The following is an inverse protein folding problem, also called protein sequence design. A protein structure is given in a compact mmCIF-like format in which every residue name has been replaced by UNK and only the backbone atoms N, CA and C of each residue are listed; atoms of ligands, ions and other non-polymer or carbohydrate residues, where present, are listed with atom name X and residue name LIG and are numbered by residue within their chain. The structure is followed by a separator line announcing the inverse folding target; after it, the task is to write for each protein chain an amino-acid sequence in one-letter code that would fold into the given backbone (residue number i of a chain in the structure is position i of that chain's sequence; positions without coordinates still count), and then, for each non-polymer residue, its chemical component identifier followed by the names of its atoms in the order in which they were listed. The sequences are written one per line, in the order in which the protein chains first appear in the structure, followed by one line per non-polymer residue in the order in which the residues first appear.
data_IF_738026503288
#
_entry.id   IF_738026503288
#
_cell.length_a   1.000
_cell.length_b   1.000
_cell.length_c   1.000
_cell.angle_alpha   90.00
_cell.angle_beta   90.00
_cell.angle_gamma   90.00
#
_symmetry.space_group_name_H-M   'P 1'
#
loop_
_entity.id
_entity.type
_entity.pdbx_description
1 polymer ?
#
# COMPACT_ATOMS: atom_id res chain seq x y z
N UNK A 1 -5.11 -2.61 11.72
CA UNK A 1 -6.07 -3.03 10.72
C UNK A 1 -7.10 -3.83 11.12
N UNK A 2 -8.63 -2.63 11.09
CA UNK A 2 -9.86 -3.20 11.38
C UNK A 2 -9.74 -4.75 10.97
N UNK A 3 -10.58 -4.96 11.89
CA UNK A 3 -11.33 -6.53 12.34
C UNK A 3 -12.65 -6.67 11.76
N UNK A 4 -13.56 -5.33 11.99
CA UNK A 4 -15.01 -5.53 12.00
C UNK A 4 -15.67 -5.60 10.73
N UNK A 5 -16.76 -6.04 10.46
CA UNK A 5 -18.01 -6.10 9.54
C UNK A 5 -18.01 -4.89 8.86
N UNK A 6 -17.75 -5.01 7.20
CA UNK A 6 -18.08 -3.53 7.07
C UNK A 6 -19.49 -3.23 6.72
N UNK A 7 -19.76 -2.02 7.57
CA UNK A 7 -21.01 -1.75 7.65
C UNK A 7 -21.64 -1.23 6.24
N UNK A 8 -22.67 -1.14 6.32
CA UNK A 8 -23.45 -0.56 5.00
C UNK A 8 -23.29 0.88 5.11
N UNK A 9 -22.74 1.52 4.32
CA UNK A 9 -22.17 3.27 4.09
C UNK A 9 -21.27 3.87 4.75
N UNK A 10 -19.67 2.72 4.91
CA UNK A 10 -18.66 2.92 5.55
C UNK A 10 -18.03 3.54 4.72
N UNK A 11 -17.35 4.52 4.12
CA UNK A 11 -16.06 4.77 2.94
C UNK A 11 -15.15 3.85 2.87
N UNK A 12 -14.98 2.74 1.83
CA UNK A 12 -14.00 2.18 1.67
C UNK A 12 -12.79 2.89 0.99
N UNK A 13 -12.06 1.86 0.64
CA UNK A 13 -10.83 2.66 -0.03
C UNK A 13 -10.20 1.23 -0.97
N UNK A 14 -9.75 1.40 -2.24
CA UNK A 14 -9.37 0.19 -3.14
C UNK A 14 -7.74 1.07 -3.09
N UNK A 15 -7.20 0.01 -2.88
CA UNK A 15 -5.89 -0.18 -2.77
C UNK A 15 -5.60 -0.43 -4.36
N UNK A 16 -3.91 -0.27 -4.86
CA UNK A 16 -3.59 -0.57 -5.88
C UNK A 16 -3.39 -2.37 -6.54
N UNK A 17 -3.07 -2.47 -4.92
CA UNK A 17 -2.94 -4.50 -5.17
C UNK A 17 -4.29 -4.48 -5.11
N UNK A 18 -5.62 -4.44 -5.22
CA UNK A 18 -6.67 -4.70 -4.91
C UNK A 18 -7.27 -5.35 -3.59
N UNK A 19 -6.78 -4.85 -2.25
CA UNK A 19 -6.91 -4.98 -1.19
C UNK A 19 -7.97 -3.79 -0.98
N UNK A 20 -9.12 -3.72 -0.01
CA UNK A 20 -10.24 -3.23 0.40
C UNK A 20 -10.16 -2.86 1.76
N UNK A 21 -9.98 -1.71 2.16
CA UNK A 21 -10.07 -0.92 3.78
C UNK A 21 -11.16 0.17 3.99
N UNK A 22 -11.75 0.29 4.79
CA UNK A 22 -12.16 1.16 4.97
C UNK A 22 -11.42 2.64 5.14
N UNK A 23 -11.73 3.28 4.80
CA UNK A 23 -10.93 4.95 4.47
C UNK A 23 -10.16 5.68 5.50
N UNK A 24 -10.78 5.35 7.09
CA UNK A 24 -10.68 5.80 7.83
C UNK A 24 -9.24 4.98 8.74
N UNK A 25 -9.52 3.53 8.07
CA UNK A 25 -8.46 2.62 9.03
C UNK A 25 -7.43 2.48 8.17
N UNK A 26 -7.19 2.23 6.71
CA UNK A 26 -6.30 2.49 5.69
C UNK A 26 -5.30 3.85 5.67
N UNK A 27 -5.89 4.80 6.10
CA UNK A 27 -5.25 6.05 5.78
C UNK A 27 -4.48 6.34 7.05
N UNK A 28 -4.42 6.09 8.56
CA UNK A 28 -3.71 6.46 8.76
C UNK A 28 -2.35 5.20 8.82
N UNK A 29 -3.06 3.99 8.42
CA UNK A 29 -1.60 3.43 8.54
C UNK A 29 -1.11 3.57 7.19
N UNK A 30 -1.12 3.79 6.00
CA UNK A 30 -0.34 4.35 5.25
C UNK A 30 0.37 5.60 4.86
N UNK A 31 0.07 6.80 6.32
CA UNK A 31 1.17 7.57 6.67
C UNK A 31 2.04 7.34 7.68
N UNK A 32 1.74 6.18 8.26
CA UNK A 32 2.91 5.31 9.01
C UNK A 32 3.79 4.38 8.24
N UNK A 33 3.20 3.54 6.95
CA UNK A 33 3.46 2.55 6.42
C UNK A 33 2.91 2.28 4.83
N UNK A 34 4.12 3.32 3.92
CA UNK A 34 3.15 2.91 2.51
C UNK A 34 3.30 1.17 1.67
N UNK A 35 3.16 0.62 2.74
CA UNK A 35 2.58 -0.84 2.52
C UNK A 35 1.45 -1.19 2.62
N UNK A 36 0.76 -2.11 1.87
CA UNK A 36 -0.56 -2.81 2.09
C UNK A 36 -0.21 -4.06 3.23
N UNK A 37 -1.19 -3.96 4.45
CA UNK A 37 -1.45 -4.74 5.02
C UNK A 37 -0.92 -5.70 5.19
N UNK A 38 -1.96 -6.17 3.52
CA UNK A 38 -1.99 -7.88 3.46
C UNK A 38 -1.13 -8.27 2.58
N UNK A 39 -0.10 -7.71 1.68
CA UNK A 39 0.41 -8.80 0.58
C UNK A 39 1.70 -7.37 0.30
N UNK A 40 2.00 -6.72 1.35
CA UNK A 40 3.45 -6.11 1.51
C UNK A 40 3.84 -5.04 0.18
N UNK A 41 2.37 -4.93 -0.83
CA UNK A 41 2.61 -3.88 -2.19
C UNK A 41 3.18 -2.99 -1.22
N UNK A 42 4.36 -2.03 -1.94
CA UNK A 42 4.71 -0.68 -1.41
C UNK A 42 4.52 0.27 -2.43
N UNK A 43 3.74 0.94 -2.02
CA UNK A 43 2.72 2.06 -2.99
C UNK A 43 3.55 2.86 -3.33
N UNK A 44 4.01 3.72 -4.87
CA UNK A 44 4.15 4.36 -5.10
C UNK A 44 4.15 6.34 -4.33
N UNK A 45 5.24 6.45 -4.27
CA UNK A 45 5.54 7.71 -3.77
C UNK A 45 5.76 8.58 -4.76
N UNK A 46 5.22 10.29 -4.28
CA UNK A 46 5.78 11.57 -5.10
C UNK A 46 7.32 12.05 -4.84
N UNK A 47 7.79 10.96 -3.65
CA UNK A 47 9.36 11.54 -4.00
C UNK A 47 9.86 11.00 -4.53
N UNK A 48 10.35 11.69 -6.17
CA UNK A 48 11.37 11.32 -7.19
C UNK A 48 12.71 10.35 -6.42
N UNK A 49 12.98 10.96 -5.43
CA UNK A 49 14.81 9.89 -5.48
C UNK A 49 14.34 8.71 -4.53
N UNK A 50 13.25 8.58 -3.75
CA UNK A 50 13.11 7.42 -2.71
C UNK A 50 12.09 6.64 -4.37
N UNK A 51 11.13 6.80 -5.51
CA UNK A 51 10.84 6.29 -6.58
C UNK A 51 12.15 5.63 -7.59
N UNK A 52 13.40 6.20 -7.94
CA UNK A 52 14.32 5.96 -8.66
C UNK A 52 15.13 4.65 -7.97
N UNK A 53 15.62 4.71 -6.69
CA UNK A 53 15.92 3.71 -5.44
C UNK A 53 15.30 2.64 -5.47
N UNK A 54 14.25 2.55 -5.08
CA UNK A 54 13.20 1.58 -5.59
C UNK A 54 12.94 0.40 -6.83
N UNK A 55 13.00 1.57 -7.97
CA UNK A 55 13.13 1.28 -8.94
C UNK A 55 14.32 0.07 -9.35
N UNK A 56 15.65 1.10 -9.01
CA UNK A 56 17.34 -0.04 -8.89
C UNK A 56 17.00 -1.09 -7.96
N UNK A 57 16.57 -1.26 -6.92
CA UNK A 57 15.89 -1.95 -6.04
C UNK A 57 15.37 -3.22 -6.48
N UNK A 58 13.99 -2.93 -7.35
CA UNK A 58 13.22 -3.88 -7.86
C UNK A 58 14.01 -4.68 -9.01
N UNK A 59 15.11 -3.84 -9.67
CA UNK A 59 15.39 -4.17 -11.04
C UNK A 59 16.19 -4.93 -10.62
N UNK A 60 17.41 -4.68 -9.85
CA UNK A 60 18.26 -5.89 -8.93
C UNK A 60 18.21 -7.33 -8.21
N UNK A 61 16.90 -7.49 -7.63
CA UNK A 61 16.32 -8.39 -7.26
C UNK A 61 15.55 -9.37 -8.19
N UNK A 62 14.97 -8.71 -9.71
CA UNK A 62 14.69 -9.43 -10.69
C UNK A 62 15.54 -9.76 -11.76
N UNK A 63 17.08 -9.71 -11.24
CA UNK A 63 18.12 -10.42 -12.16
C UNK A 63 19.12 -11.58 -11.78
N UNK A 64 18.41 -12.08 -10.38
CA UNK A 64 18.72 -13.33 -9.65
C UNK A 64 17.31 -14.66 -10.66
N UNK A 65 17.62 -14.89 -11.46
CA UNK A 65 17.92 -15.98 -12.46
C UNK A 65 19.08 -16.28 -12.74
#
# INVERSE_FOLDING_TARGET
VCGDDFEACSVVSYLHCSHVFHWDCIHPWLKARNTCPVCRYEFPTDDVCYEIIRHVRLLMHRTSC
#
